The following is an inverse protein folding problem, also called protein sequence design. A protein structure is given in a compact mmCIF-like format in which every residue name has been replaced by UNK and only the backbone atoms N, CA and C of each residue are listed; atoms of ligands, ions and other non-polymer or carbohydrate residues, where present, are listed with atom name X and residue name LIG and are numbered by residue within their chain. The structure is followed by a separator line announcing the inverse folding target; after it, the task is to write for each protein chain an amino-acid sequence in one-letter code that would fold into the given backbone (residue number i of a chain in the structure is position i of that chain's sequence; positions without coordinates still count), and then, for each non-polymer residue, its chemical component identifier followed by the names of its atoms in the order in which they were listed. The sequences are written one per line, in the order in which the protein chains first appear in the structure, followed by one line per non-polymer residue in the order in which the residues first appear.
data_IF_794692530333
#
_entry.id   IF_794692530333
#
_cell.length_a   1.000
_cell.length_b   1.000
_cell.length_c   1.000
_cell.angle_alpha   90.00
_cell.angle_beta   90.00
_cell.angle_gamma   90.00
#
_symmetry.space_group_name_H-M   'P 1'
#
loop_
_entity.id
_entity.type
_entity.pdbx_description
1 polymer ?
#
# COMPACT_ATOMS: atom_id res chain seq x y z
N UNK A 1 15.46 0.18 -25.28
CA UNK A 1 15.89 1.27 -24.38
C UNK A 1 14.93 1.50 -23.23
N UNK A 2 15.74 1.68 -22.48
CA UNK A 2 14.77 2.10 -21.05
C UNK A 2 14.85 3.70 -21.45
N UNK A 3 13.58 4.01 -21.85
CA UNK A 3 13.19 6.07 -21.77
C UNK A 3 13.67 6.32 -20.52
N UNK A 4 14.58 7.46 -20.83
CA UNK A 4 14.65 8.36 -20.06
C UNK A 4 14.00 9.97 -20.03
N UNK A 5 13.15 10.62 -19.25
CA UNK A 5 12.93 11.95 -19.49
C UNK A 5 13.39 12.70 -18.27
N UNK A 6 13.72 14.10 -18.98
CA UNK A 6 14.03 15.10 -17.70
C UNK A 6 12.95 16.30 -17.49
N UNK A 7 12.73 17.06 -16.30
CA UNK A 7 11.73 18.42 -15.90
C UNK A 7 12.26 18.79 -15.24
N UNK A 8 12.27 20.15 -15.74
CA UNK A 8 12.80 21.31 -14.73
C UNK A 8 11.87 21.38 -13.46
N UNK A 9 10.58 21.38 -13.38
CA UNK A 9 10.01 21.43 -12.13
C UNK A 9 9.25 20.60 -11.98
N UNK A 10 9.03 20.00 -10.40
CA UNK A 10 7.66 19.41 -10.27
C UNK A 10 6.49 19.33 -11.21
N UNK A 11 5.80 20.87 -11.05
CA UNK A 11 5.02 20.98 -11.87
C UNK A 11 4.98 20.33 -13.20
N UNK A 12 5.81 20.45 -14.02
CA UNK A 12 6.43 20.12 -15.29
C UNK A 12 6.22 18.46 -15.22
N UNK A 13 6.45 17.86 -14.38
CA UNK A 13 6.69 16.36 -14.08
C UNK A 13 4.83 15.81 -13.98
N UNK A 14 4.18 16.85 -12.70
CA UNK A 14 2.52 16.71 -12.56
C UNK A 14 1.97 16.45 -13.56
N UNK A 15 2.24 17.75 -14.33
CA UNK A 15 1.47 18.09 -15.78
C UNK A 15 1.73 16.93 -16.48
N UNK A 16 2.57 15.84 -16.80
CA UNK A 16 2.93 14.67 -17.56
C UNK A 16 2.57 13.65 -16.91
N UNK A 17 2.31 13.56 -15.78
CA UNK A 17 1.91 12.51 -15.12
C UNK A 17 -0.25 12.18 -16.00
N UNK A 18 -0.57 13.84 -15.14
CA UNK A 18 -1.76 13.59 -16.13
C UNK A 18 -2.14 13.56 -17.12
N UNK A 19 -1.14 13.91 -18.65
CA UNK A 19 -1.22 13.89 -19.53
C UNK A 19 -1.32 12.21 -19.53
N UNK A 20 0.06 11.19 -19.22
CA UNK A 20 -0.19 10.24 -18.69
C UNK A 20 -1.47 8.95 -18.74
N UNK A 21 -1.81 9.96 -17.52
CA UNK A 21 -3.16 9.00 -16.83
C UNK A 21 -4.28 9.56 -18.00
N UNK A 22 -4.22 10.51 -18.54
CA UNK A 22 -5.54 11.21 -19.32
C UNK A 22 -6.94 11.09 -18.46
N UNK A 23 -8.05 11.30 -18.88
CA UNK A 23 -9.19 11.31 -17.92
C UNK A 23 -10.10 9.72 -18.21
N UNK A 24 -11.14 9.55 -17.46
CA UNK A 24 -12.09 8.08 -17.47
C UNK A 24 -12.57 8.02 -18.78
N UNK A 25 -12.45 9.13 -19.58
CA UNK A 25 -13.38 9.59 -20.83
C UNK A 25 -12.47 8.93 -22.05
N UNK A 26 -11.45 9.07 -21.26
CA UNK A 26 -9.89 9.04 -22.65
C UNK A 26 -9.10 7.41 -23.06
N UNK A 27 -9.96 7.00 -24.18
CA UNK A 27 -9.49 5.78 -24.98
C UNK A 27 -7.54 5.67 -24.75
N UNK A 28 -7.07 4.38 -24.29
CA UNK A 28 -6.03 4.31 -24.31
C UNK A 28 -4.51 4.38 -23.73
N UNK A 29 -5.38 5.47 -22.43
CA UNK A 29 -4.56 5.60 -21.63
C UNK A 29 -4.33 5.10 -20.34
N UNK A 30 -3.55 4.95 -19.29
CA UNK A 30 -2.87 4.08 -18.51
C UNK A 30 -4.08 4.47 -17.22
N UNK A 31 -4.22 3.82 -16.09
CA UNK A 31 -5.22 3.50 -14.83
C UNK A 31 -4.36 4.01 -13.94
N UNK A 32 -3.27 3.63 -14.20
CA UNK A 32 -2.82 4.01 -12.62
C UNK A 32 -0.75 4.15 -12.99
N UNK A 33 -0.47 5.06 -12.52
CA UNK A 33 0.93 5.92 -12.48
C UNK A 33 1.72 5.25 -11.35
N UNK A 34 2.33 4.68 -11.27
CA UNK A 34 3.59 4.01 -9.91
C UNK A 34 4.67 4.54 -9.96
N UNK A 35 5.01 5.36 -9.08
CA UNK A 35 6.43 6.42 -8.95
C UNK A 35 6.89 5.66 -7.67
N UNK A 36 8.29 5.34 -8.04
CA UNK A 36 9.23 4.94 -6.69
C UNK A 36 10.16 6.52 -6.77
N UNK A 37 10.92 6.94 -5.68
CA UNK A 37 11.91 7.96 -5.18
C UNK A 37 12.05 7.84 -4.00
N UNK A 38 13.24 8.12 -3.54
CA UNK A 38 13.59 7.97 -2.24
C UNK A 38 13.39 9.54 -1.54
N UNK A 39 13.55 9.28 -0.01
CA UNK A 39 13.16 10.25 0.65
C UNK A 39 13.90 11.50 0.17
N UNK A 40 13.67 12.73 0.24
CA UNK A 40 14.04 14.14 -0.32
C UNK A 40 13.80 14.02 -1.65
N UNK A 41 13.71 13.24 -2.70
CA UNK A 41 13.12 13.53 -3.82
C UNK A 41 11.95 14.75 -4.01
N UNK A 42 11.44 14.70 -3.09
CA UNK A 42 10.64 16.26 -3.32
C UNK A 42 8.66 15.16 -3.76
N UNK A 43 8.62 14.02 -3.24
CA UNK A 43 7.10 12.84 -3.77
C UNK A 43 5.85 14.20 -3.19
N UNK A 44 6.09 14.22 -1.61
CA UNK A 44 5.22 15.18 -1.14
C UNK A 44 4.65 17.16 -1.80
N UNK A 45 5.42 17.16 -2.29
CA UNK A 45 5.44 18.40 -3.11
C UNK A 45 5.21 18.24 -4.39
N UNK A 46 5.25 17.08 -5.32
CA UNK A 46 4.44 16.50 -6.27
C UNK A 46 3.29 16.53 -5.82
N UNK A 47 2.83 15.61 -5.04
CA UNK A 47 1.16 15.29 -4.94
C UNK A 47 0.66 16.58 -5.16
N UNK A 48 0.95 17.46 -3.79
CA UNK A 48 0.70 19.53 -3.94
C UNK A 48 0.26 19.59 -5.52
N UNK A 49 1.26 19.31 -6.26
CA UNK A 49 1.31 20.34 -7.73
C UNK A 49 0.54 19.86 -8.55
N UNK A 50 0.71 18.19 -8.27
CA UNK A 50 -0.46 17.23 -9.10
C UNK A 50 -1.98 17.66 -8.39
N UNK A 51 -2.30 18.24 -7.20
CA UNK A 51 -3.62 18.35 -6.91
C UNK A 51 -3.40 19.98 -7.47
N UNK A 52 -2.68 20.81 -6.92
CA UNK A 52 -2.94 22.40 -7.73
C UNK A 52 -3.65 22.68 -9.31
N UNK A 53 -2.68 21.44 -10.02
CA UNK A 53 -3.38 21.55 -11.24
C UNK A 53 -4.76 21.64 -11.63
N UNK A 54 -5.58 20.42 -10.74
CA UNK A 54 -6.99 20.02 -10.87
C UNK A 54 -7.88 21.66 -10.58
N UNK A 55 -7.11 22.06 -9.34
CA UNK A 55 -7.48 23.52 -9.13
C UNK A 55 -8.21 24.89 -10.13
N UNK A 56 -9.42 24.36 -10.09
CA UNK A 56 -10.48 25.90 -11.08
C UNK A 56 -11.31 26.94 -9.89
N UNK A 57 -10.64 28.47 -9.87
CA UNK A 57 -11.77 29.15 -9.59
C UNK A 57 -12.66 29.22 -10.09
N UNK A 58 -13.88 28.75 -9.52
CA UNK A 58 -15.06 29.74 -10.34
C UNK A 58 -14.93 30.54 -10.57
N UNK A 59 -15.42 31.62 -11.85
CA UNK A 59 -15.94 32.72 -12.31
C UNK A 59 -17.04 33.40 -11.53
N UNK A 60 -16.13 34.46 -10.57
CA UNK A 60 -17.49 35.53 -9.69
C UNK A 60 -17.97 34.44 -8.78
N UNK A 61 -17.07 33.47 -8.14
CA UNK A 61 -17.46 32.65 -6.73
C UNK A 61 -16.04 33.15 -6.17
N UNK A 62 -16.20 32.36 -4.92
CA UNK A 62 -14.81 32.46 -3.62
C UNK A 62 -14.91 30.93 -3.88
N UNK A 63 -15.59 29.85 -4.99
CA UNK A 63 -15.20 28.60 -4.81
C UNK A 63 -14.03 28.12 -6.22
N UNK A 64 -13.83 27.26 -5.42
CA UNK A 64 -12.90 26.47 -6.10
C UNK A 64 -12.83 24.89 -6.29
N UNK A 65 -13.52 24.45 -7.82
CA UNK A 65 -13.40 23.32 -8.10
C UNK A 65 -12.33 22.81 -7.94
N UNK A 66 -12.38 21.04 -7.33
CA UNK A 66 -11.03 20.54 -7.39
C UNK A 66 -11.71 18.59 -8.26
N UNK A 67 -10.15 18.22 -8.44
CA UNK A 67 -10.43 16.98 -9.24
C UNK A 67 -9.90 15.61 -8.82
N UNK A 68 -8.67 16.06 -7.53
CA UNK A 68 -7.55 14.96 -6.84
C UNK A 68 -8.47 14.99 -5.78
N UNK A 69 -8.84 13.72 -5.30
CA UNK A 69 -8.26 13.29 -3.93
C UNK A 69 -6.96 12.37 -3.55
N UNK A 70 -6.51 12.73 -2.26
CA UNK A 70 -5.23 12.68 -2.30
C UNK A 70 -5.41 12.28 -0.65
N UNK A 71 -4.10 11.15 -0.72
CA UNK A 71 -3.56 11.08 0.62
C UNK A 71 -1.84 11.52 0.82
N UNK A 72 -1.77 12.09 1.64
CA UNK A 72 -0.10 12.14 1.94
C UNK A 72 0.04 13.05 3.63
N UNK A 73 1.02 13.44 4.14
CA UNK A 73 1.16 13.93 5.19
C UNK A 73 0.17 15.31 5.60
N UNK A 74 -0.30 16.28 4.84
CA UNK A 74 -1.49 17.09 5.14
C UNK A 74 -2.79 16.35 5.02
N UNK A 75 -2.79 15.53 4.62
CA UNK A 75 -3.97 14.20 5.08
C UNK A 75 -4.08 13.96 6.10
N UNK A 76 -2.91 13.44 6.83
CA UNK A 76 -2.79 13.18 8.46
C UNK A 76 -2.96 13.95 9.06
N UNK A 77 -2.53 15.49 8.99
CA UNK A 77 -3.03 16.96 9.60
C UNK A 77 -4.19 17.42 9.77
N UNK A 78 -5.55 16.23 9.02
CA UNK A 78 -6.50 16.66 9.64
C UNK A 78 -7.10 16.54 10.62
N UNK A 79 -6.34 15.35 10.72
CA UNK A 79 -6.47 14.62 12.44
C UNK A 79 -5.66 15.56 13.51
N UNK A 80 -6.05 16.03 14.72
CA UNK A 80 -5.60 16.14 15.95
C UNK A 80 -6.21 15.48 17.06
N UNK A 81 -4.97 15.21 18.20
CA UNK A 81 -5.32 14.66 19.11
C UNK A 81 -5.70 15.57 20.52
N UNK A 82 -6.75 15.57 21.11
CA UNK A 82 -7.80 16.15 22.47
C UNK A 82 -6.98 15.72 23.63
N UNK A 83 -5.80 15.26 24.14
CA UNK A 83 -5.24 14.67 25.29
C UNK A 83 -6.17 14.77 26.84
N UNK A 84 -6.96 15.56 26.86
CA UNK A 84 -7.18 16.33 28.34
C UNK A 84 -6.25 16.26 29.16
N UNK A 85 -5.35 17.15 29.43
CA UNK A 85 -4.26 17.06 30.28
C UNK A 85 -4.63 17.24 31.78
N UNK A 86 -5.55 17.65 32.13
CA UNK A 86 -5.98 18.17 33.37
C UNK A 86 -6.78 17.05 34.44
N UNK A 87 -7.49 16.39 33.15
CA UNK A 87 -8.34 15.35 34.19
C UNK A 87 -7.90 13.92 33.76
N UNK A 88 -7.14 13.75 32.49
CA UNK A 88 -6.43 12.47 31.53
C UNK A 88 -7.38 11.38 31.84
N UNK A 89 -8.53 11.87 31.26
CA UNK A 89 -9.91 11.01 31.14
C UNK A 89 -10.78 10.91 29.74
N UNK A 90 -10.75 12.26 28.97
CA UNK A 90 -11.22 12.19 28.31
C UNK A 90 -10.04 12.48 26.61
N UNK A 91 -9.52 11.22 26.05
CA UNK A 91 -8.72 11.36 24.83
C UNK A 91 -9.66 11.15 23.79
N UNK A 92 -9.57 11.96 22.73
CA UNK A 92 -10.60 11.79 21.62
C UNK A 92 -9.58 12.87 20.40
N UNK A 93 -9.68 11.85 19.13
CA UNK A 93 -9.10 12.50 17.97
C UNK A 93 -9.74 13.33 16.89
N UNK A 94 -9.61 14.22 17.12
CA UNK A 94 -10.22 15.58 16.13
C UNK A 94 -10.20 15.30 14.95
N UNK A 95 -11.26 15.99 13.94
CA UNK A 95 -10.88 15.99 12.60
C UNK A 95 -11.67 17.37 12.52
N UNK A 96 -10.74 17.94 10.86
CA UNK A 96 -11.33 18.71 10.63
C UNK A 96 -12.55 19.18 9.73
N UNK A 97 -13.55 19.39 10.47
CA UNK A 97 -14.71 19.18 9.98
C UNK A 97 -15.06 20.24 8.56
N UNK A 98 -14.33 21.34 8.17
CA UNK A 98 -14.01 22.77 7.75
C UNK A 98 -13.62 21.27 5.86
N UNK A 99 -12.45 20.76 6.15
CA UNK A 99 -12.63 20.11 4.93
C UNK A 99 -13.36 18.86 4.26
N UNK A 100 -13.47 19.62 2.92
CA UNK A 100 -14.50 18.52 2.10
C UNK A 100 -14.00 17.16 2.29
N UNK A 101 -12.96 17.13 2.51
CA UNK A 101 -12.30 15.48 2.73
C UNK A 101 -13.79 14.62 3.60
N UNK A 102 -14.36 15.19 4.60
CA UNK A 102 -14.99 14.69 5.27
C UNK A 102 -16.83 14.91 4.51
N UNK A 103 -16.99 15.85 3.36
CA UNK A 103 -18.01 15.96 3.01
C UNK A 103 -19.05 15.08 3.30
N UNK A 104 -18.79 13.53 2.81
CA UNK A 104 -19.16 12.28 2.42
C UNK A 104 -19.82 12.13 3.53
N UNK A 105 -19.33 11.75 4.56
CA UNK A 105 -19.71 11.28 5.99
C UNK A 105 -20.87 10.79 6.78
N UNK A 106 -21.51 11.75 6.46
CA UNK A 106 -23.11 12.00 7.46
C UNK A 106 -24.08 11.18 6.57
N UNK A 107 -24.19 10.77 6.03
CA UNK A 107 -24.81 10.24 5.23
C UNK A 107 -24.59 9.02 4.81
N UNK A 108 -23.13 8.17 4.82
CA UNK A 108 -22.86 6.94 4.60
C UNK A 108 -21.78 6.48 5.59
N UNK A 109 -22.48 5.14 6.09
CA UNK A 109 -21.76 4.43 6.53
C UNK A 109 -20.26 4.09 6.69
N UNK A 110 -19.88 4.92 6.94
CA UNK A 110 -18.20 4.96 6.88
C UNK A 110 -17.76 3.98 7.93
N UNK A 111 -18.71 4.74 9.54
CA UNK A 111 -17.72 3.45 10.66
C UNK A 111 -17.87 2.00 9.96
N UNK A 112 -19.10 1.55 9.13
CA UNK A 112 -18.98 0.32 8.84
C UNK A 112 -17.66 -0.44 8.02
N UNK A 113 -17.51 0.26 6.87
CA UNK A 113 -16.67 0.44 5.93
C UNK A 113 -14.77 0.66 6.72
N UNK A 114 -14.90 1.64 7.28
CA UNK A 114 -13.55 1.86 8.55
C UNK A 114 -13.43 0.82 8.80
N UNK A 115 -14.29 0.21 9.68
CA UNK A 115 -14.10 -1.29 10.29
C UNK A 115 -13.70 -2.31 9.75
N UNK A 116 -14.09 -2.25 8.58
CA UNK A 116 -13.82 -3.38 7.45
C UNK A 116 -12.12 -3.74 7.36
N UNK A 117 -11.42 -2.43 7.09
CA UNK A 117 -10.04 -2.39 6.54
C UNK A 117 -8.95 -2.60 7.86
N UNK A 118 -10.23 -2.01 9.31
CA UNK A 118 -9.54 -1.73 10.74
C UNK A 118 -8.75 -2.74 10.93
N UNK A 119 -10.05 -3.55 11.41
CA UNK A 119 -10.15 -4.57 12.52
C UNK A 119 -8.89 -6.07 11.83
N UNK A 120 -8.31 -5.80 10.79
CA UNK A 120 -7.50 -6.87 10.72
C UNK A 120 -5.84 -6.33 11.17
N UNK A 121 -5.78 -4.57 11.25
CA UNK A 121 -4.31 -4.24 12.22
C UNK A 121 -4.24 -3.93 13.33
N UNK A 122 -5.60 -3.66 14.37
CA UNK A 122 -5.35 -3.19 15.60
C UNK A 122 -6.99 -4.38 16.01
N UNK A 123 -6.46 -4.29 17.45
CA UNK A 123 -7.44 -4.70 18.56
C UNK A 123 -8.16 -3.37 19.06
N UNK A 124 -8.70 -2.84 18.50
CA UNK A 124 -9.38 -1.66 19.45
C UNK A 124 -10.82 -1.55 18.20
N UNK A 125 -11.86 -0.60 19.07
CA UNK A 125 -13.01 0.07 18.59
C UNK A 125 -12.78 1.39 18.15
N UNK A 126 -13.68 2.08 17.81
CA UNK A 126 -13.81 3.37 17.43
C UNK A 126 -15.15 3.86 17.55
N UNK A 127 -15.76 5.01 18.16
CA UNK A 127 -16.91 5.65 17.69
C UNK A 127 -16.89 7.40 17.00
N UNK A 128 -17.14 7.81 16.00
CA UNK A 128 -17.58 8.87 14.91
C UNK A 128 -18.09 9.79 15.52
N UNK A 129 -18.06 10.87 16.41
CA UNK A 129 -19.17 11.61 16.37
C UNK A 129 -18.84 12.63 15.00
N UNK A 130 -20.23 12.95 13.98
CA UNK A 130 -19.70 13.31 13.02
C UNK A 130 -20.03 15.03 13.70
N UNK A 131 -21.05 15.19 14.10
CA UNK A 131 -21.89 16.70 14.72
C UNK A 131 -20.21 17.55 15.50
N UNK A 132 -19.57 16.75 16.33
CA UNK A 132 -18.25 17.45 16.83
C UNK A 132 -17.32 17.32 16.26
N UNK A 133 -16.82 16.32 15.69
CA UNK A 133 -16.21 16.77 14.63
C UNK A 133 -14.85 15.51 15.66
N UNK A 134 -15.30 14.35 16.05
CA UNK A 134 -14.19 13.32 16.26
C UNK A 134 -14.44 11.98 16.76
N UNK A 135 -13.42 11.41 16.96
CA UNK A 135 -13.13 9.94 16.74
C UNK A 135 -13.12 9.53 18.62
N UNK A 136 -14.17 8.43 18.86
CA UNK A 136 -13.22 7.89 20.35
C UNK A 136 -13.04 6.63 20.20
N UNK A 137 -11.96 6.13 20.87
CA UNK A 137 -11.57 4.86 21.01
C UNK A 137 -11.98 4.11 22.06
N UNK A 138 -11.87 2.44 21.94
CA UNK A 138 -12.43 1.82 23.38
C UNK A 138 -11.49 0.77 22.72
N UNK A 139 -11.35 -0.52 23.95
CA UNK A 139 -10.71 -1.62 24.26
C UNK A 139 -11.12 -2.53 25.01
N UNK A 140 -11.95 -3.69 24.55
CA UNK A 140 -12.18 -4.78 25.35
C UNK A 140 -11.08 -5.20 26.43
N UNK A 141 -11.11 -5.04 27.93
CA UNK A 141 -9.87 -5.32 28.92
C UNK A 141 -10.74 -6.67 29.55
N UNK A 142 -9.98 -7.53 29.84
CA UNK A 142 -10.68 -8.40 30.83
C UNK A 142 -10.25 -8.43 31.99
N UNK A 143 -11.33 -8.03 32.73
CA UNK A 143 -11.16 -8.06 33.91
C UNK A 143 -11.69 -8.87 35.06
N UNK A 144 -11.33 -8.92 36.35
CA UNK A 144 -11.83 -10.15 37.49
C UNK A 144 -13.51 -10.33 37.52
N UNK A 145 -13.93 -9.74 36.82
CA UNK A 145 -15.74 -9.51 36.65
C UNK A 145 -15.88 -9.71 35.24
N UNK A 146 -15.13 -9.81 34.71
CA UNK A 146 -15.76 -10.27 33.34
C UNK A 146 -14.50 -9.30 31.59
N UNK A 147 -15.42 -9.23 30.87
CA UNK A 147 -15.02 -8.53 29.89
C UNK A 147 -15.26 -6.87 29.82
N UNK A 148 -14.98 -5.88 30.19
CA UNK A 148 -15.06 -4.70 30.09
C UNK A 148 -14.64 -3.73 29.50
N UNK A 149 -15.64 -2.94 28.67
CA UNK A 149 -14.96 -1.72 27.45
C UNK A 149 -14.80 -0.55 28.00
N UNK A 150 -13.38 -0.71 28.09
CA UNK A 150 -12.96 0.87 28.47
C UNK A 150 -12.48 1.67 26.94
N UNK A 151 -13.57 2.84 27.39
CA UNK A 151 -12.98 4.11 26.20
C UNK A 151 -12.67 4.93 26.62
N UNK A 152 -12.36 6.49 25.88
CA UNK A 152 -11.41 7.31 26.05
C UNK A 152 -9.94 7.07 26.08
N UNK A 153 -9.20 5.79 24.93
CA UNK A 153 -8.29 5.51 24.99
C UNK A 153 -7.48 6.20 24.31
N UNK A 154 -6.00 6.57 24.47
CA UNK A 154 -4.98 7.17 23.51
C UNK A 154 -4.54 5.67 22.95
N UNK A 155 -4.37 5.50 21.29
CA UNK A 155 -3.67 4.27 20.51
C UNK A 155 -2.46 4.79 20.43
N UNK A 156 -1.25 4.25 19.79
CA UNK A 156 -0.14 4.52 19.56
C UNK A 156 -0.17 5.22 18.30
N UNK A 157 0.73 5.70 17.65
CA UNK A 157 1.25 6.65 16.67
C UNK A 157 0.95 5.87 15.77
N UNK A 158 1.38 4.58 15.49
CA UNK A 158 1.24 3.35 14.23
C UNK A 158 -0.29 3.15 13.94
N UNK A 159 -0.95 3.24 15.25
CA UNK A 159 -2.15 2.52 15.05
C UNK A 159 -3.33 3.64 14.71
N UNK A 160 -2.75 5.25 15.06
CA UNK A 160 -3.28 6.21 14.86
C UNK A 160 -3.27 6.35 13.07
N UNK A 161 -1.89 6.63 12.38
CA UNK A 161 -1.63 6.58 11.55
C UNK A 161 -2.58 5.14 10.72
N UNK A 162 -2.36 4.31 10.92
CA UNK A 162 -3.47 3.12 10.33
C UNK A 162 -4.92 3.20 10.14
N UNK A 163 -5.42 3.80 11.43
CA UNK A 163 -6.72 4.40 11.60
C UNK A 163 -6.76 5.35 10.08
N UNK A 164 -6.24 6.69 10.44
CA UNK A 164 -6.19 7.63 9.22
C UNK A 164 -6.09 7.06 7.90
N UNK A 165 -5.23 5.67 7.54
CA UNK A 165 -5.15 4.99 6.40
C UNK A 165 -6.23 4.21 5.88
N UNK A 166 -6.88 3.54 7.10
CA UNK A 166 -8.08 2.83 6.79
C UNK A 166 -9.52 4.00 6.61
N UNK A 167 -9.11 5.08 7.21
CA UNK A 167 -10.04 6.19 6.86
C UNK A 167 -10.45 6.66 5.27
N UNK A 168 -9.16 6.78 5.22
CA UNK A 168 -8.53 6.64 3.41
C UNK A 168 -9.49 5.50 2.58
N UNK A 169 -8.87 4.50 3.06
CA UNK A 169 -9.62 3.28 2.52
C UNK A 169 -10.99 3.20 2.13
N UNK A 170 -11.94 3.68 2.77
CA UNK A 170 -13.14 3.87 2.68
C UNK A 170 -13.90 4.43 2.08
N UNK A 171 -13.40 5.71 2.12
CA UNK A 171 -13.22 6.69 0.94
C UNK A 171 -12.99 6.18 -0.23
N UNK A 172 -12.26 6.16 -0.87
CA UNK A 172 -11.67 4.90 -2.33
C UNK A 172 -13.23 4.22 -2.29
N UNK A 173 -13.02 3.70 -1.50
CA UNK A 173 -14.57 2.54 -1.77
C UNK A 173 -15.45 3.14 -2.21
N UNK A 174 -15.97 4.46 -1.67
CA UNK A 174 -17.03 5.25 -2.10
C UNK A 174 -17.03 5.90 -3.44
N UNK A 175 -16.07 6.00 -3.46
CA UNK A 175 -15.54 6.08 -4.76
C UNK A 175 -15.37 5.55 -5.78
N UNK A 176 -14.84 4.11 -5.86
CA UNK A 176 -14.96 3.30 -6.55
C UNK A 176 -16.96 2.88 -6.46
N UNK A 177 -17.50 2.58 -5.74
CA UNK A 177 -19.13 2.69 -5.70
C UNK A 177 -19.46 3.62 -6.56
N UNK A 178 -19.02 4.59 -6.99
CA UNK A 178 -19.82 5.99 -8.15
C UNK A 178 -20.96 6.57 -6.60
N UNK A 179 -20.44 7.23 -5.71
CA UNK A 179 -20.96 7.40 -4.36
C UNK A 179 -21.39 8.98 -4.93
N UNK A 180 -22.36 9.67 -4.79
CA UNK A 180 -22.59 11.42 -5.43
C UNK A 180 -21.82 12.26 -4.27
N UNK A 181 -21.48 12.18 -3.42
CA UNK A 181 -20.73 12.86 -2.50
C UNK A 181 -18.69 13.06 -2.98
N UNK A 182 -18.86 12.19 -3.86
CA UNK A 182 -17.57 12.13 -4.38
C UNK A 182 -17.56 11.86 -6.01
N UNK A 183 -18.54 12.15 -6.63
CA UNK A 183 -18.58 12.26 -8.50
C UNK A 183 -17.35 13.25 -8.74
N UNK A 184 -16.92 14.32 -7.65
CA UNK A 184 -15.71 15.29 -8.67
C UNK A 184 -14.53 14.92 -8.45
N UNK A 185 -14.25 13.56 -8.04
CA UNK A 185 -13.01 12.58 -7.79
C UNK A 185 -12.80 12.37 -9.39
N UNK A 186 -12.06 12.64 -10.06
CA UNK A 186 -11.24 12.36 -11.62
C UNK A 186 -10.01 11.29 -10.91
N UNK A 187 -9.16 11.95 -10.14
CA UNK A 187 -8.35 11.38 -9.90
C UNK A 187 -7.69 10.96 -8.33
N UNK A 188 -6.80 9.93 -8.03
CA UNK A 188 -6.11 9.68 -6.45
C UNK A 188 -4.74 9.81 -6.72
N UNK A 189 -4.36 10.59 -5.76
CA UNK A 189 -3.23 10.64 -5.38
C UNK A 189 -2.70 10.00 -3.94
N UNK A 190 -1.73 9.29 -3.58
CA UNK A 190 -1.41 8.32 -2.83
C UNK A 190 0.25 8.60 -2.62
N UNK A 191 0.54 9.13 -1.70
CA UNK A 191 1.90 9.68 -1.18
C UNK A 191 2.39 9.33 0.00
N UNK A 192 3.19 8.01 -0.22
CA UNK A 192 4.28 7.50 1.12
C UNK A 192 2.63 6.90 1.79
N UNK A 193 2.31 5.96 1.51
CA UNK A 193 1.22 5.78 2.85
C UNK A 193 0.99 5.04 3.94
N UNK A 194 2.77 4.67 3.61
CA UNK A 194 3.46 3.35 4.56
C UNK A 194 4.65 4.19 5.47
N UNK A 195 4.49 5.21 6.16
CA UNK A 195 5.34 5.54 7.35
C UNK A 195 5.35 5.38 8.06
N UNK A 196 6.60 4.65 8.83
CA UNK A 196 6.26 4.27 10.41
C UNK A 196 5.88 2.99 10.10
N UNK A 197 5.43 2.08 9.56
CA UNK A 197 5.12 0.62 9.91
C UNK A 197 5.92 -0.59 9.44
N UNK A 198 5.65 -1.52 9.99
CA UNK A 198 6.33 -2.90 10.02
C UNK A 198 6.15 -3.87 8.93
N UNK A 199 6.97 -4.54 7.75
CA UNK A 199 7.10 -5.08 6.75
C UNK A 199 6.09 -5.82 6.40
N UNK A 200 5.38 -6.24 7.48
CA UNK A 200 4.03 -7.11 7.65
C UNK A 200 3.11 -6.27 6.92
N UNK A 201 2.87 -5.29 7.76
CA UNK A 201 1.85 -4.48 7.98
C UNK A 201 1.70 -3.79 6.50
N UNK A 202 2.96 -3.07 5.66
CA UNK A 202 3.39 -2.62 4.41
C UNK A 202 2.47 -3.77 3.45
N UNK A 203 2.65 -4.68 3.17
CA UNK A 203 2.16 -5.77 2.79
C UNK A 203 0.52 -5.76 2.67
N UNK A 204 -0.14 -6.53 3.41
CA UNK A 204 -1.42 -6.32 3.65
C UNK A 204 -2.16 -4.78 3.46
N UNK A 205 -1.07 -3.90 3.37
CA UNK A 205 -1.81 -2.72 2.61
C UNK A 205 -2.06 -2.40 1.28
N UNK A 206 -0.84 -2.44 0.89
CA UNK A 206 -0.78 -3.11 -0.70
C UNK A 206 -1.43 -4.04 -1.10
N UNK A 207 -1.84 -4.64 -1.01
CA UNK A 207 -2.47 -5.85 -1.06
C UNK A 207 -4.32 -5.34 -0.69
N UNK A 208 -4.47 -4.62 0.14
CA UNK A 208 -5.87 -4.06 0.61
C UNK A 208 -6.28 -3.16 -0.42
N UNK A 209 -4.90 -1.98 -0.91
CA UNK A 209 -4.91 -0.90 -1.95
C UNK A 209 -5.32 -1.66 -3.35
N UNK A 210 -4.54 -2.31 -3.75
CA UNK A 210 -4.64 -3.07 -4.94
C UNK A 210 -5.63 -3.80 -5.18
N UNK A 211 -6.59 -4.29 -4.67
CA UNK A 211 -7.63 -4.93 -4.85
C UNK A 211 -8.89 -3.84 -4.51
N UNK A 212 -8.92 -2.90 -3.82
CA UNK A 212 -9.74 -2.08 -4.12
C UNK A 212 -9.46 -1.05 -5.43
N UNK A 213 -8.42 -0.77 -5.93
CA UNK A 213 -8.22 -0.27 -7.45
C UNK A 213 -8.88 -1.16 -8.14
N UNK A 214 -8.53 -2.50 -8.11
CA UNK A 214 -8.99 -3.19 -9.31
C UNK A 214 -10.71 -2.77 -9.83
N UNK A 215 -10.20 -2.91 -11.19
CA UNK A 215 -11.56 -1.98 -11.38
C UNK A 215 -12.14 -0.60 -11.14
N UNK A 216 -11.62 -0.17 -10.53
CA UNK A 216 -11.67 1.47 -10.36
C UNK A 216 -11.81 1.90 -11.75
N UNK A 217 -12.58 3.12 -12.08
CA UNK A 217 -12.23 4.43 -13.49
C UNK A 217 -11.28 5.02 -12.92
N UNK A 218 -11.39 5.71 -11.71
CA UNK A 218 -10.34 6.49 -11.09
C UNK A 218 -8.78 6.48 -11.41
N UNK A 219 -8.45 7.10 -11.97
CA UNK A 219 -6.90 7.28 -12.43
C UNK A 219 -6.35 7.45 -10.91
N UNK A 220 -5.27 6.98 -10.40
CA UNK A 220 -5.14 6.79 -9.19
C UNK A 220 -3.08 7.20 -9.82
N UNK A 221 -2.34 7.58 -8.91
CA UNK A 221 -0.98 8.06 -8.68
C UNK A 221 -0.52 7.34 -7.54
N UNK A 222 0.35 6.75 -7.13
CA UNK A 222 1.21 6.15 -6.17
C UNK A 222 2.62 6.69 -6.38
N UNK A 223 2.84 7.15 -5.58
CA UNK A 223 4.31 7.47 -4.62
C UNK A 223 4.70 7.10 -4.13
N UNK A 224 5.99 6.18 -3.91
CA UNK A 224 6.57 5.73 -2.50
C UNK A 224 8.04 5.18 -2.49
N UNK A 225 8.58 5.43 -1.24
CA UNK A 225 9.90 5.27 -1.04
C UNK A 225 10.35 4.02 -0.67
N UNK A 226 9.01 3.17 -0.02
CA UNK A 226 9.10 1.79 0.50
C UNK A 226 8.97 0.83 -0.63
N UNK A 227 10.00 0.60 -1.08
CA UNK A 227 10.65 -0.71 -2.23
C UNK A 227 9.58 -2.17 -2.00
N UNK A 228 9.01 -3.02 -0.81
CA UNK A 228 7.99 -3.45 -0.74
C UNK A 228 6.78 -3.52 -1.51
N UNK A 229 6.57 -2.22 -0.95
CA UNK A 229 4.99 -1.52 -1.06
C UNK A 229 4.95 -1.35 -2.55
N UNK A 230 5.88 -0.87 -3.28
CA UNK A 230 6.14 -0.25 -4.64
C UNK A 230 6.05 -1.83 -5.49
N UNK A 231 6.48 -3.27 -4.94
CA UNK A 231 6.30 -4.12 -5.85
C UNK A 231 5.45 -4.68 -5.66
N UNK A 232 4.54 -4.91 -4.84
CA UNK A 232 3.45 -5.13 -4.33
C UNK A 232 2.57 -4.68 -5.32
N UNK A 233 2.37 -3.53 -5.14
CA UNK A 233 1.41 -2.36 -6.11
C UNK A 233 1.77 -2.94 -7.64
N UNK A 234 3.21 -3.00 -8.03
CA UNK A 234 3.39 -3.39 -9.67
C UNK A 234 3.23 -4.13 -10.18
N UNK A 235 3.06 -5.71 -8.90
CA UNK A 235 2.52 -6.67 -9.29
C UNK A 235 1.28 -7.55 -9.57
N UNK A 236 0.72 -6.40 -8.25
CA UNK A 236 -0.85 -6.75 -8.58
C UNK A 236 -1.68 -5.97 -9.42
N UNK A 237 -1.50 -4.62 -9.82
CA UNK A 237 -1.79 -3.79 -10.73
C UNK A 237 -0.99 -4.35 -12.55
N UNK A 238 -2.27 -4.27 -13.07
CA UNK A 238 -2.43 -4.59 -14.49
C UNK A 238 -1.02 -4.23 -14.91
N UNK A 239 -0.08 -4.38 -15.73
CA UNK A 239 0.73 -3.86 -16.01
C UNK A 239 0.52 -3.38 -17.38
N UNK A 240 -0.28 -3.61 -18.21
CA UNK A 240 -1.35 -3.01 -19.66
C UNK A 240 -1.89 -1.64 -19.33
N UNK A 241 -2.40 -1.12 -18.05
CA UNK A 241 -2.75 -0.23 -17.69
C UNK A 241 -1.90 1.01 -16.50
N UNK A 242 -0.88 0.19 -15.92
CA UNK A 242 -0.06 1.09 -14.95
C UNK A 242 1.62 1.01 -15.84
N UNK A 243 2.32 2.53 -15.66
CA UNK A 243 2.95 3.25 -15.83
C UNK A 243 3.92 3.37 -14.54
N UNK A 244 4.81 2.19 -14.51
CA UNK A 244 6.09 2.24 -12.96
C UNK A 244 6.84 2.87 -13.90
N UNK A 245 7.65 4.16 -13.04
CA UNK A 245 8.63 4.95 -13.02
C UNK A 245 9.57 5.12 -12.07
N UNK A 246 10.55 5.15 -12.07
CA UNK A 246 11.75 5.72 -11.46
C UNK A 246 11.93 7.07 -10.86
N UNK A 247 12.20 7.96 -9.90
CA UNK A 247 12.53 9.24 -10.02
C UNK A 247 13.32 9.70 -9.11
N UNK A 248 14.14 10.37 -9.73
CA UNK A 248 15.31 10.85 -9.27
C UNK A 248 15.79 12.50 -9.46
N UNK A 249 16.57 13.25 -8.51
CA UNK A 249 16.69 14.57 -8.52
C UNK A 249 18.32 14.33 -8.06
N UNK A 250 18.38 15.13 -9.62
CA UNK A 250 20.16 15.50 -9.92
C UNK A 250 20.24 16.74 -9.50
N UNK A 251 21.45 17.22 -8.75
CA UNK A 251 21.88 18.02 -7.56
C UNK A 251 22.58 18.85 -8.39
N UNK A 252 23.40 19.08 -9.24
CA UNK A 252 23.96 19.53 -10.53
C UNK A 252 23.42 20.31 -11.32
N UNK A 253 22.55 19.59 -12.25
CA UNK A 253 21.81 20.26 -12.80
C UNK A 253 20.60 20.88 -12.70
N UNK A 254 19.83 20.73 -11.09
CA UNK A 254 18.84 20.58 -10.86
C UNK A 254 16.94 20.06 -11.66
N UNK A 255 17.47 19.39 -12.02
CA UNK A 255 16.41 18.56 -12.86
C UNK A 255 15.98 17.11 -12.38
N UNK A 256 14.74 16.76 -12.38
CA UNK A 256 14.20 15.75 -11.79
C UNK A 256 13.86 14.73 -13.06
N UNK A 257 14.67 13.58 -13.23
CA UNK A 257 14.94 12.24 -14.12
C UNK A 257 13.97 11.69 -13.77
N UNK A 258 13.08 11.18 -14.75
CA UNK A 258 12.13 10.04 -14.74
C UNK A 258 12.81 9.20 -15.41
N UNK A 259 12.32 7.78 -15.13
CA UNK A 259 13.22 6.46 -15.83
C UNK A 259 12.05 5.29 -15.72
N UNK A 260 11.55 4.65 -16.67
CA UNK A 260 11.01 3.95 -16.84
C UNK A 260 11.70 2.29 -16.53
N UNK A 261 11.16 1.67 -15.43
CA UNK A 261 11.62 0.82 -14.67
C UNK A 261 11.34 -0.35 -15.72
N UNK A 262 10.96 -0.31 -16.37
CA UNK A 262 10.62 -1.89 -17.49
C UNK A 262 10.09 -2.89 -16.61
N UNK A 263 10.22 -3.90 -17.29
CA UNK A 263 9.27 -5.72 -16.55
C UNK A 263 10.18 -5.69 -14.97
N UNK A 264 11.31 -5.32 -14.96
CA UNK A 264 12.50 -5.75 -14.06
C UNK A 264 12.38 -4.66 -13.00
N UNK A 265 11.96 -4.58 -11.88
CA UNK A 265 12.17 -3.63 -10.38
C UNK A 265 13.69 -4.38 -10.00
N UNK A 266 14.83 -3.56 -10.51
CA UNK A 266 16.31 -4.13 -10.67
C UNK A 266 16.15 -3.20 -9.12
N UNK A 267 17.02 -4.79 -8.13
CA UNK A 267 17.40 -4.60 -6.77
C UNK A 267 16.13 -4.94 -5.59
N UNK A 268 14.80 -5.23 -6.20
CA UNK A 268 14.07 -5.60 -5.44
C UNK A 268 13.88 -7.30 -4.70
N UNK A 269 14.47 -8.13 -5.73
CA UNK A 269 14.28 -9.73 -5.72
C UNK A 269 15.43 -9.78 -4.28
N UNK A 270 16.36 -8.99 -3.62
CA UNK A 270 17.02 -9.31 -3.19
C UNK A 270 16.46 -8.99 -1.67
N UNK A 271 15.51 -7.67 -1.90
CA UNK A 271 14.52 -7.77 -0.45
C UNK A 271 13.78 -8.69 0.07
N UNK A 272 13.16 -8.91 -1.14
CA UNK A 272 12.20 -10.10 -1.03
C UNK A 272 12.79 -11.47 -0.43
N UNK A 273 13.96 -11.34 -0.72
CA UNK A 273 14.65 -13.15 -0.43
C UNK A 273 15.63 -12.96 1.03
N UNK A 274 15.92 -11.69 0.93
CA UNK A 274 16.13 -11.04 2.57
C UNK A 274 14.88 -11.25 3.12
N UNK A 275 13.78 -11.04 2.96
CA UNK A 275 12.65 -10.91 4.02
C UNK A 275 12.17 -12.37 4.47
N UNK A 276 11.93 -13.41 2.96
CA UNK A 276 11.68 -14.35 3.39
C UNK A 276 12.46 -15.08 4.39
N UNK A 277 13.63 -15.15 4.06
CA UNK A 277 14.95 -15.53 5.04
C UNK A 277 14.55 -14.98 6.55
N UNK A 278 14.30 -14.15 6.73
CA UNK A 278 13.88 -13.42 8.15
C UNK A 278 13.03 -14.29 8.60
N UNK A 279 11.62 -14.25 8.04
CA UNK A 279 10.47 -15.30 8.19
C UNK A 279 10.76 -16.67 8.76
N UNK A 280 11.51 -16.82 7.39
CA UNK A 280 12.43 -18.70 7.86
C UNK A 280 13.04 -18.40 9.09
N UNK A 281 14.12 -17.74 9.83
CA UNK A 281 14.91 -18.03 10.44
C UNK A 281 13.91 -17.61 11.97
N UNK A 282 13.62 -16.52 11.89
CA UNK A 282 12.36 -15.97 12.78
C UNK A 282 11.22 -17.21 13.24
N UNK A 283 10.71 -17.48 12.36
CA UNK A 283 9.53 -18.71 12.66
C UNK A 283 8.04 -18.22 12.76
N UNK A 284 8.19 -16.31 12.65
CA UNK A 284 7.00 -15.98 12.25
C UNK A 284 6.43 -16.11 10.81
N UNK A 285 6.15 -16.97 10.46
CA UNK A 285 5.95 -17.16 8.77
C UNK A 285 4.24 -17.00 8.57
N UNK A 286 3.75 -16.33 7.32
CA UNK A 286 2.37 -16.30 7.09
C UNK A 286 1.97 -17.00 5.98
N UNK A 287 0.88 -17.03 5.14
CA UNK A 287 0.30 -17.21 4.27
C UNK A 287 1.11 -16.51 2.74
N UNK A 288 0.94 -15.11 3.29
CA UNK A 288 1.63 -14.29 1.94
C UNK A 288 2.89 -14.20 1.85
N UNK A 289 4.04 -14.96 2.78
CA UNK A 289 5.08 -15.36 2.55
C UNK A 289 5.13 -16.58 1.25
N UNK A 290 4.41 -17.17 0.93
CA UNK A 290 4.30 -18.03 -0.39
C UNK A 290 4.09 -17.35 -1.51
N UNK A 291 3.19 -16.23 -1.60
CA UNK A 291 3.21 -15.40 -2.65
C UNK A 291 4.46 -14.57 -2.74
N UNK A 292 4.92 -13.90 -1.94
CA UNK A 292 6.39 -13.27 -2.43
C UNK A 292 7.33 -14.71 -2.51
N UNK A 293 7.50 -15.79 -2.15
CA UNK A 293 8.37 -16.98 -2.26
C UNK A 293 8.11 -17.14 -3.89
N UNK A 294 6.62 -17.39 -4.50
CA UNK A 294 6.25 -17.58 -5.45
C UNK A 294 6.64 -16.52 -6.58
N UNK A 295 6.41 -15.48 -6.10
CA UNK A 295 7.03 -14.53 -7.02
C UNK A 295 8.73 -14.65 -7.22
N UNK A 296 9.00 -14.32 -6.43
CA UNK A 296 11.24 -14.70 -6.64
C UNK A 296 11.37 -15.79 -7.51
N UNK A 297 10.53 -17.42 -6.87
CA UNK A 297 10.40 -18.46 -8.02
C UNK A 297 9.95 -17.99 -9.74
N UNK A 298 9.03 -17.48 -9.47
CA UNK A 298 8.71 -17.19 -11.18
C UNK A 298 9.46 -16.08 -12.11
N UNK A 299 10.07 -15.63 -11.27
CA UNK A 299 11.38 -14.39 -11.87
C UNK A 299 12.93 -14.56 -12.48
N UNK A 300 13.14 -16.10 -10.80
CA UNK A 300 13.98 -16.85 -11.42
C UNK A 300 13.81 -17.40 -12.66
N UNK A 301 13.00 -18.61 -12.74
CA UNK A 301 12.44 -18.89 -13.72
C UNK A 301 12.15 -18.68 -14.91
N UNK A 302 11.96 -17.26 -15.05
CA UNK A 302 12.08 -16.48 -16.40
C UNK A 302 13.13 -16.22 -16.60
N UNK A 303 13.90 -15.64 -15.64
CA UNK A 303 15.63 -15.35 -16.23
C UNK A 303 16.60 -16.65 -16.31
N UNK A 304 16.52 -18.00 -15.55
CA UNK A 304 17.02 -19.10 -16.44
C UNK A 304 16.20 -19.41 -17.30
N UNK A 305 15.55 -19.12 -18.45
CA UNK A 305 14.50 -19.67 -19.49
C UNK A 305 13.58 -21.00 -19.07
N UNK A 306 12.99 -21.17 -18.26
CA UNK A 306 12.40 -22.09 -17.36
C UNK A 306 10.46 -21.31 -17.68
N UNK A 307 9.96 -22.74 -18.35
CA UNK A 307 8.62 -22.53 -18.36
C UNK A 307 7.75 -21.93 -17.60
N UNK A 308 7.67 -22.50 -16.17
CA UNK A 308 7.11 -22.76 -14.84
C UNK A 308 7.78 -22.58 -13.75
N UNK A 309 7.41 -21.47 -12.80
CA UNK A 309 8.43 -21.51 -11.66
C UNK A 309 8.82 -22.94 -10.79
N UNK A 310 7.82 -23.34 -10.74
CA UNK A 310 7.61 -25.16 -10.12
C UNK A 310 9.20 -25.93 -10.83
N UNK A 311 10.18 -25.27 -11.92
CA UNK A 311 11.45 -26.27 -12.51
C UNK A 311 12.37 -25.02 -11.37
N UNK A 312 12.16 -23.81 -10.72
CA UNK A 312 13.12 -23.86 -9.56
C UNK A 312 13.22 -24.14 -7.88
N UNK A 313 11.96 -24.97 -7.81
CA UNK A 313 11.59 -25.91 -6.60
C UNK A 313 11.65 -27.38 -6.98
N UNK A 314 12.00 -28.04 -8.44
CA UNK A 314 12.71 -29.22 -8.12
C UNK A 314 13.45 -30.06 -8.53
N UNK A 315 13.70 -30.43 -7.74
CA UNK A 315 15.74 -31.09 -7.48
C UNK A 315 15.94 -32.37 -8.13
N UNK A 316 15.21 -32.97 -8.30
CA UNK A 316 14.98 -34.17 -9.24
C UNK A 316 14.27 -34.50 -9.95
N UNK A 317 14.20 -35.48 -10.86
CA UNK A 317 12.86 -35.67 -12.47
C UNK A 317 12.08 -36.43 -11.41
N UNK A 318 12.31 -37.38 -10.17
CA UNK A 318 11.37 -37.85 -9.47
C UNK A 318 11.39 -37.57 -7.97
N UNK A 319 11.63 -36.28 -8.09
CA UNK A 319 11.10 -35.10 -6.74
C UNK A 319 9.81 -35.11 -6.22
N UNK A 320 9.52 -36.41 -5.35
CA UNK A 320 7.98 -35.77 -4.93
C UNK A 320 7.94 -34.89 -4.07
N UNK A 321 8.83 -34.24 -3.11
CA UNK A 321 8.95 -33.28 -2.61
C UNK A 321 8.51 -31.79 -3.62
N UNK A 322 9.44 -31.73 -4.45
CA UNK A 322 9.18 -30.72 -5.36
C UNK A 322 8.05 -30.75 -6.03
N UNK A 323 7.05 -31.94 -6.39
CA UNK A 323 5.98 -31.63 -6.58
C UNK A 323 5.08 -31.24 -5.60
N UNK A 324 5.15 -31.74 -4.55
CA UNK A 324 4.33 -31.22 -3.22
C UNK A 324 4.64 -29.76 -3.07
N UNK A 325 5.62 -29.12 -3.11
CA UNK A 325 5.84 -27.77 -2.92
C UNK A 325 5.22 -26.73 -4.29
N UNK A 326 5.10 -27.27 -5.68
CA UNK A 326 4.83 -26.86 -6.46
C UNK A 326 3.14 -26.52 -6.25
N UNK A 327 2.52 -27.32 -5.62
CA UNK A 327 1.41 -27.58 -5.41
C UNK A 327 0.72 -26.99 -4.14
N UNK A 328 1.14 -26.96 -3.13
CA UNK A 328 1.16 -26.42 -2.17
C UNK A 328 1.65 -24.73 -2.24
N UNK A 329 2.58 -23.90 -3.07
CA UNK A 329 2.67 -23.30 -3.08
C UNK A 329 1.53 -22.56 -4.24
N UNK A 330 1.68 -23.40 -5.11
CA UNK A 330 0.03 -22.90 -5.94
C UNK A 330 -0.96 -22.92 -5.24
N UNK A 331 -1.38 -23.56 -4.39
CA UNK A 331 -2.29 -23.57 -3.87
C UNK A 331 -2.63 -22.74 -2.80
N UNK A 332 -1.44 -22.01 -2.01
CA UNK A 332 -1.60 -21.17 -0.80
C UNK A 332 -1.13 -19.70 -1.85
N UNK A 333 -0.86 -19.89 -2.87
CA UNK A 333 -0.87 -18.21 -3.57
C UNK A 333 -1.85 -18.37 -4.57
N UNK A 334 -2.85 -19.54 -4.86
CA UNK A 334 -4.10 -18.96 -5.32
C UNK A 334 -5.51 -19.65 -4.68
N UNK A 335 -5.05 -19.71 -2.93
CA UNK A 335 -6.36 -19.91 -2.71
C UNK A 335 -7.10 -18.54 -2.37
N UNK A 336 -8.42 -18.55 -2.16
CA UNK A 336 -9.03 -17.49 -1.97
C UNK A 336 -8.73 -16.96 -0.29
N UNK A 337 -7.58 -17.23 -0.10
CA UNK A 337 -7.32 -17.01 1.29
C UNK A 337 -7.06 -15.53 1.35
N UNK A 338 -7.51 -14.68 1.48
CA UNK A 338 -7.55 -13.17 1.63
C UNK A 338 -6.29 -13.11 2.67
N UNK A 339 -5.18 -12.11 1.31
CA UNK A 339 -4.11 -11.26 2.21
C UNK A 339 -4.39 -10.31 2.99
N UNK A 340 -5.68 -10.11 3.70
CA UNK A 340 -6.29 -9.56 4.49
C UNK A 340 -6.34 -9.85 5.91
N UNK A 341 -6.19 -11.67 6.22
CA UNK A 341 -5.89 -12.68 7.18
C UNK A 341 -4.52 -13.34 6.70
N UNK A 342 -3.06 -12.59 7.53
CA UNK A 342 -2.18 -13.33 7.29
C UNK A 342 -2.34 -14.33 8.07
N UNK A 343 -2.65 -15.53 8.16
CA UNK A 343 -2.73 -16.63 8.80
C UNK A 343 -1.77 -16.98 9.22
N UNK A 344 -1.25 -16.83 10.84
CA UNK A 344 0.30 -17.60 10.72
C UNK A 344 0.25 -19.38 10.51
N UNK A 345 1.03 -19.97 9.79
CA UNK A 345 0.98 -21.10 9.22
C UNK A 345 1.11 -22.37 10.24
N UNK A 346 0.19 -23.01 10.21
CA UNK A 346 0.21 -24.20 10.58
C UNK A 346 2.02 -24.88 10.83
N UNK A 347 2.44 -25.29 11.55
CA UNK A 347 3.77 -26.07 11.80
C UNK A 347 4.19 -27.00 10.24
N UNK A 348 3.40 -27.82 9.89
CA UNK A 348 4.01 -28.66 8.05
C UNK A 348 3.96 -27.40 7.35
N UNK A 349 2.91 -26.26 7.54
CA UNK A 349 3.26 -25.53 6.39
C UNK A 349 4.50 -24.56 6.49
N UNK A 350 4.92 -24.51 7.62
CA UNK A 350 6.08 -23.45 7.75
C UNK A 350 6.99 -24.27 7.43
N UNK A 351 7.18 -25.93 7.58
CA UNK A 351 8.31 -26.33 7.80
C UNK A 351 8.39 -26.59 5.94
N UNK A 352 7.33 -26.93 5.42
CA UNK A 352 7.53 -26.68 4.13
C UNK A 352 7.80 -25.60 3.50
N UNK A 353 7.75 -24.48 3.59
CA UNK A 353 8.23 -23.07 3.52
C UNK A 353 9.54 -23.01 3.47
N UNK A 354 9.99 -23.28 4.63
CA UNK A 354 11.67 -23.59 4.85
C UNK A 354 12.24 -24.30 4.14
N UNK A 355 11.87 -25.40 3.80
CA UNK A 355 12.39 -26.16 2.86
C UNK A 355 12.74 -26.07 1.71
N UNK A 356 11.47 -25.60 1.24
CA UNK A 356 11.36 -24.93 -0.01
C UNK A 356 12.26 -23.62 -0.37
N UNK A 357 12.41 -22.98 0.32
CA UNK A 357 13.05 -21.52 0.52
C UNK A 357 14.58 -22.03 0.34
N UNK A 358 15.10 -22.58 1.68
CA UNK A 358 16.47 -23.71 1.71
C UNK A 358 16.94 -23.89 0.71
N UNK A 359 16.54 -24.69 -0.07
CA UNK A 359 16.99 -25.28 -1.70
C UNK A 359 16.73 -24.90 -2.37
N UNK A 360 15.87 -23.45 -2.44
CA UNK A 360 15.60 -22.55 -3.30
C UNK A 360 17.09 -21.77 -3.59
N UNK A 361 17.76 -21.71 -2.18
CA UNK A 361 18.75 -20.69 -1.58
C UNK A 361 19.89 -21.51 -2.36
N UNK A 362 20.08 -22.89 -2.26
CA UNK A 362 21.13 -23.71 -2.49
C UNK A 362 21.36 -23.75 -3.72
N UNK A 363 19.84 -23.83 -4.61
CA UNK A 363 20.56 -24.12 -6.33
C UNK A 363 20.79 -22.82 -6.40
N UNK A 364 19.88 -22.08 -6.55
CA UNK A 364 20.28 -20.85 -6.74
C UNK A 364 21.12 -19.47 -5.82
N UNK A 365 22.38 -19.78 -6.30
CA UNK A 365 23.38 -18.95 -4.77
C UNK A 365 23.13 -17.30 -5.09
N UNK A 366 22.87 -17.07 -3.86
CA UNK A 366 23.19 -15.54 -3.59
C UNK A 366 24.40 -15.36 -3.24
N UNK A 367 25.06 -13.75 -3.24
CA UNK A 367 26.11 -13.50 -2.44
C UNK A 367 25.58 -13.54 -0.77
N UNK A 368 26.27 -14.46 0.20
CA UNK A 368 25.98 -15.08 1.20
C UNK A 368 26.36 -13.37 1.92
N UNK A 369 27.10 -12.37 1.64
CA UNK A 369 27.25 -11.10 2.58
C UNK A 369 26.50 -10.33 2.32
N UNK A 370 24.93 -10.67 1.64
CA UNK A 370 23.59 -10.15 1.34
C UNK A 370 22.81 -10.63 3.11
N UNK A 371 23.34 -11.64 3.98
CA UNK A 371 22.20 -12.44 4.49
C UNK A 371 23.25 -12.37 6.24
N UNK A 372 24.31 -11.92 6.08
CA UNK A 372 24.94 -10.97 7.46
C UNK A 372 24.57 -10.31 7.82
N UNK A 373 23.98 -10.28 9.48
CA UNK A 373 23.61 -8.75 9.78
C UNK A 373 24.49 -7.73 10.02
N UNK A 374 24.76 -6.53 9.59
CA UNK A 374 25.46 -5.67 10.32
C UNK A 374 24.45 -4.82 11.57
#
# INVERSE_FOLDING_TARGET
MMSTKQFASLKGLAKNIRDSLGTSDTPDTKNYFLLFAYNGTGKTRLSGEFKDLGKKKVSGSKETTRDTLYYNAFTEDLFTWYNDLYEDTDRRLLFNTDSRFFDGLRDLEMDTHIREFLRVHVDFDFTINYDEGYVNFSREVRTREGLETVSGIKISRGEENMFIWCFFLAIIQLVKLESLSYDWVKYIYIDDPVSSLDDNNVVAMACQLAELLKDCRTKTVISTHHALFFNVMHNELKKESTASRFLSFNKETGKYIVKNTGDTPFFHHIALIKELKRAADSGKIYTYHFNILRNVLEKTAAFHGFNHFSACIKWEEDDLDGIIYARIINLLSHGNHSVFQPIEMVADNKALFRKALAGFLETYKFNDDLFTEE
#
